data_IF_758925352989
#
_entry.id   IF_758925352989
#
_cell.length_a   1.000
_cell.length_b   1.000
_cell.length_c   1.000
_cell.angle_alpha   90.00
_cell.angle_beta   90.00
_cell.angle_gamma   90.00
#
_symmetry.space_group_name_H-M   'P 1'
#
loop_
_entity.id
_entity.type
_entity.pdbx_description
1 polymer ?
#
# COMPACT_ATOMS: atom_id res chain seq x y z
N UNK A 1 14.49 -14.93 16.32
CA UNK A 1 14.07 -13.70 15.88
C UNK A 1 13.17 -12.67 15.81
N UNK A 2 13.26 -10.94 15.47
CA UNK A 2 11.85 -10.06 15.98
C UNK A 2 11.52 -10.09 14.57
N UNK A 3 9.93 -10.29 15.01
CA UNK A 3 8.98 -10.50 13.95
C UNK A 3 9.13 -9.15 12.49
N UNK A 4 9.59 -8.09 13.05
CA UNK A 4 9.81 -6.96 12.02
C UNK A 4 10.96 -7.16 10.95
N UNK A 5 12.10 -8.10 11.54
CA UNK A 5 12.92 -8.34 10.80
C UNK A 5 12.58 -10.26 9.68
N UNK A 6 11.93 -10.60 10.25
CA UNK A 6 11.25 -11.89 9.78
C UNK A 6 10.70 -11.39 8.41
N UNK A 7 9.87 -10.29 8.67
CA UNK A 7 8.50 -9.20 7.59
C UNK A 7 9.93 -8.89 6.56
N UNK A 8 10.73 -8.06 6.95
CA UNK A 8 11.76 -7.83 6.06
C UNK A 8 12.51 -8.37 4.97
N UNK A 9 12.70 -9.41 5.50
CA UNK A 9 13.42 -10.69 4.90
C UNK A 9 12.87 -11.48 3.79
N UNK A 10 11.51 -11.93 4.16
CA UNK A 10 10.58 -12.48 3.39
C UNK A 10 10.08 -11.74 2.57
N UNK A 11 9.73 -9.92 2.45
CA UNK A 11 9.16 -9.26 1.65
C UNK A 11 10.43 -8.66 0.53
N UNK A 12 11.49 -8.65 1.26
CA UNK A 12 12.37 -7.98 0.40
C UNK A 12 12.60 -8.46 -1.41
N UNK A 13 12.47 -9.77 -1.41
CA UNK A 13 12.78 -10.04 -2.63
C UNK A 13 11.87 -9.78 -3.62
N UNK A 14 10.33 -9.67 -3.48
CA UNK A 14 9.36 -9.45 -3.73
C UNK A 14 8.97 -7.59 -4.05
N UNK A 15 9.55 -6.84 -2.67
CA UNK A 15 9.54 -5.75 -2.67
C UNK A 15 10.73 -5.19 -4.17
N UNK A 16 11.40 -5.78 -4.45
CA UNK A 16 12.50 -5.64 -5.80
C UNK A 16 11.94 -6.06 -7.12
N UNK A 17 11.43 -7.09 -6.75
CA UNK A 17 10.77 -7.95 -8.39
C UNK A 17 9.09 -6.20 -8.68
N UNK A 18 8.98 -5.49 -7.43
CA UNK A 18 7.68 -4.96 -7.45
C UNK A 18 8.40 -3.29 -8.69
N UNK A 19 9.60 -3.23 -7.64
CA UNK A 19 10.41 -1.80 -7.68
C UNK A 19 10.71 -1.98 -9.37
N UNK A 20 10.86 -3.18 -9.68
CA UNK A 20 11.47 -3.57 -11.05
C UNK A 20 10.86 -3.68 -12.22
N UNK A 21 9.31 -2.85 -11.77
CA UNK A 21 8.04 -3.18 -13.01
C UNK A 21 8.38 -2.22 -13.63
N UNK A 22 7.49 -1.98 -15.13
CA UNK A 22 7.81 -0.98 -16.01
C UNK A 22 6.86 0.50 -15.80
N UNK A 23 6.07 0.04 -14.81
CA UNK A 23 5.32 1.47 -13.69
C UNK A 23 6.36 2.32 -12.87
N UNK A 24 7.44 1.41 -12.49
CA UNK A 24 8.08 1.94 -11.17
C UNK A 24 9.18 2.97 -11.86
N UNK A 25 9.83 2.08 -13.13
CA UNK A 25 10.29 2.15 -14.09
C UNK A 25 10.06 3.89 -14.91
N UNK A 26 9.25 3.58 -15.34
CA UNK A 26 8.30 5.14 -15.77
C UNK A 26 8.36 6.01 -14.78
N UNK A 27 8.06 5.75 -13.26
CA UNK A 27 8.02 6.80 -12.32
C UNK A 27 9.75 7.63 -11.93
N UNK A 28 10.47 6.39 -11.92
CA UNK A 28 11.85 6.68 -11.64
C UNK A 28 12.64 7.82 -12.26
N UNK A 29 12.30 7.31 -14.27
CA UNK A 29 12.96 7.89 -15.40
C UNK A 29 12.05 9.34 -15.49
N UNK A 30 11.15 9.93 -14.93
CA UNK A 30 10.10 10.63 -15.06
C UNK A 30 9.74 11.22 -15.85
N UNK A 31 9.09 9.91 -16.68
CA UNK A 31 8.12 9.70 -17.83
C UNK A 31 6.50 9.62 -17.32
N UNK A 32 6.50 8.88 -16.39
CA UNK A 32 4.53 8.70 -16.11
C UNK A 32 3.99 9.75 -16.41
N UNK A 33 2.81 9.26 -17.07
CA UNK A 33 1.50 10.19 -17.31
C UNK A 33 0.90 10.71 -15.85
N UNK A 34 0.42 11.96 -16.26
CA UNK A 34 -0.95 12.16 -15.05
C UNK A 34 -1.98 11.46 -14.74
N UNK A 35 -2.39 10.87 -16.18
CA UNK A 35 -3.58 9.95 -16.22
C UNK A 35 -3.49 8.21 -15.26
N UNK A 36 -2.24 7.72 -15.99
CA UNK A 36 -1.71 6.55 -15.28
C UNK A 36 -1.58 7.29 -13.63
N UNK A 37 -0.59 7.67 -13.37
CA UNK A 37 -0.41 8.10 -11.94
C UNK A 37 -1.49 8.43 -11.17
N UNK A 38 -2.88 9.04 -11.70
CA UNK A 38 -3.92 9.15 -11.15
C UNK A 38 -4.59 8.02 -10.95
N UNK A 39 -4.68 7.54 -11.84
CA UNK A 39 -5.46 5.88 -11.86
C UNK A 39 -4.61 4.96 -10.46
N UNK A 40 -3.02 4.92 -10.57
CA UNK A 40 -2.95 4.47 -9.23
C UNK A 40 -3.40 5.28 -7.96
N UNK A 41 -3.55 6.07 -8.14
CA UNK A 41 -4.00 7.08 -6.70
C UNK A 41 -5.60 6.55 -6.46
N UNK A 42 -5.96 6.62 -7.32
CA UNK A 42 -7.60 5.98 -7.48
C UNK A 42 -7.57 4.38 -6.73
N UNK A 43 -7.06 3.46 -7.29
CA UNK A 43 -6.70 2.21 -6.52
C UNK A 43 -6.09 2.09 -5.27
N UNK A 44 -4.92 2.84 -4.90
CA UNK A 44 -4.46 2.94 -3.76
C UNK A 44 -6.23 3.54 -2.47
N UNK A 45 -6.56 4.55 -3.15
CA UNK A 45 -7.33 4.83 -2.11
C UNK A 45 -8.44 3.65 -1.91
N UNK A 46 -8.75 3.09 -3.23
CA UNK A 46 -10.04 2.06 -2.29
C UNK A 46 -9.08 0.70 -1.63
N UNK A 47 -7.79 0.64 -1.88
CA UNK A 47 -7.07 -0.25 -0.84
C UNK A 47 -7.24 0.63 0.72
N UNK A 48 -6.98 1.64 0.72
CA UNK A 48 -6.68 2.35 1.97
C UNK A 48 -8.30 2.72 2.60
N UNK A 49 -9.26 2.85 1.70
CA UNK A 49 -10.64 3.03 2.56
C UNK A 49 -11.34 1.45 3.08
N UNK A 50 -10.67 0.31 2.66
CA UNK A 50 -11.11 -0.98 2.93
C UNK A 50 -10.13 -1.39 4.24
N UNK A 51 -9.01 -0.95 3.86
CA UNK A 51 -7.69 -1.48 5.27
C UNK A 51 -8.11 -0.73 6.25
N UNK A 52 -8.38 1.19 6.34
CA UNK A 52 -8.28 1.48 7.22
C UNK A 52 -9.80 1.01 7.64
N UNK A 53 -10.75 0.96 7.10
CA UNK A 53 -12.24 0.85 7.87
C UNK A 53 -11.96 -0.75 8.30
N UNK A 54 -10.87 -1.75 7.74
CA UNK A 54 -11.04 -3.02 8.46
C UNK A 54 -10.03 -2.80 9.58
N UNK A 55 -9.25 -2.03 10.01
CA UNK A 55 -8.28 -1.68 10.87
C UNK A 55 -9.05 -0.68 12.26
N UNK A 56 -9.81 -0.25 11.85
CA UNK A 56 -10.82 0.64 12.91
C UNK A 56 -11.98 -0.25 13.29
N UNK A 57 -12.09 -1.46 12.80
CA UNK A 57 -13.20 -2.38 13.90
C UNK A 57 -12.09 -3.36 15.01
N UNK A 58 -10.93 -3.18 15.23
CA UNK A 58 -10.02 -4.25 16.16
C UNK A 58 -9.32 -2.62 16.71
N UNK A 59 -10.12 -2.54 18.13
CA UNK A 59 -9.56 -1.66 18.81
C UNK A 59 -8.29 -2.39 19.67
N UNK A 60 -8.33 -3.34 19.70
CA UNK A 60 -7.38 -4.32 20.26
C UNK A 60 -5.92 -4.23 19.51
N UNK A 61 -5.93 -3.57 18.00
CA UNK A 61 -4.76 -3.45 17.36
C UNK A 61 -4.36 -1.80 17.30
N UNK A 62 -4.99 -0.96 18.26
CA UNK A 62 -4.84 0.47 18.09
C UNK A 62 -3.47 0.42 18.82
N UNK A 63 -2.90 -0.23 19.57
CA UNK A 63 -1.26 0.39 19.94
C UNK A 63 -0.25 0.46 19.18
N UNK A 64 -0.50 -0.77 17.86
CA UNK A 64 -0.08 -0.80 16.40
C UNK A 64 -0.42 0.12 15.38
N UNK A 65 -1.44 0.67 15.80
CA UNK A 65 -1.79 1.66 14.32
C UNK A 65 -3.16 3.10 14.98
N UNK A 66 -2.16 3.74 14.49
CA UNK A 66 -2.72 5.33 14.99
C UNK A 66 -3.28 5.84 13.21
N UNK A 67 -4.40 6.04 13.70
CA UNK A 67 -5.20 6.54 12.13
C UNK A 67 -4.84 7.91 11.88
N UNK A 68 -4.69 8.65 12.81
CA UNK A 68 -3.96 10.35 12.63
C UNK A 68 -2.31 10.10 12.15
N UNK A 69 -2.16 8.87 12.48
CA UNK A 69 -0.44 9.13 12.15
C UNK A 69 -0.23 8.37 10.37
N UNK A 70 -1.02 6.76 10.63
CA UNK A 70 -0.69 6.02 9.26
C UNK A 70 -2.40 6.00 8.37
N UNK A 71 -3.09 6.63 8.37
CA UNK A 71 -4.16 7.28 7.99
C UNK A 71 -3.65 8.26 6.81
N UNK A 72 -4.20 7.34 5.42
CA UNK A 72 -4.07 8.13 4.31
C UNK A 72 -5.12 8.72 2.99
N UNK A 73 -6.43 8.20 3.84
CA UNK A 73 -7.30 8.56 2.90
C UNK A 73 -7.52 9.85 2.42
N UNK A 74 -7.55 10.61 3.38
CA UNK A 74 -6.99 12.17 3.02
C UNK A 74 -6.50 13.12 2.21
N UNK A 75 -5.36 12.20 2.28
CA UNK A 75 -4.41 12.84 1.66
C UNK A 75 -4.58 12.49 -0.27
N UNK A 76 -4.72 11.05 0.05
CA UNK A 76 -5.50 10.49 -1.41
C UNK A 76 -6.43 11.30 -1.73
N UNK A 77 -7.73 11.58 -1.10
CA UNK A 77 -8.62 12.46 -1.35
C UNK A 77 -7.93 13.96 -1.94
N UNK A 78 -7.26 14.41 -1.35
CA UNK A 78 -6.67 15.34 -2.07
C UNK A 78 -5.97 15.60 -2.88
N UNK A 79 -4.81 14.77 -2.68
CA UNK A 79 -4.03 14.35 -4.24
C UNK A 79 -5.26 14.11 -5.66
N UNK A 80 -5.92 13.33 -5.35
CA UNK A 80 -7.05 12.72 -6.56
C UNK A 80 -7.81 14.54 -6.83
N UNK A 81 -8.11 15.00 -6.20
CA UNK A 81 -9.24 16.48 -6.17
C UNK A 81 -8.02 17.69 -7.24
N UNK A 82 -6.91 17.36 -7.03
CA UNK A 82 -5.83 18.24 -7.48
C UNK A 82 -5.38 17.51 -8.67
N UNK A 83 -5.25 16.21 -9.10
CA UNK A 83 -4.61 15.81 -10.10
C UNK A 83 -5.64 15.05 -11.43
N UNK A 84 -6.90 14.97 -10.78
CA UNK A 84 -8.04 13.94 -11.44
C UNK A 84 -9.32 14.42 -11.13
N UNK A 85 -9.93 15.88 -11.45
CA UNK A 85 -10.92 15.99 -10.61
C UNK A 85 -12.31 15.87 -11.25
N UNK A 86 -12.33 14.88 -12.19
CA UNK A 86 -13.46 13.99 -13.25
C UNK A 86 -13.43 12.41 -12.35
N UNK A 87 -14.48 12.17 -13.19
CA UNK A 87 -15.24 10.81 -12.77
C UNK A 87 -14.17 10.03 -12.15
N UNK A 88 -14.45 8.98 -10.86
CA UNK A 88 -13.74 7.69 -10.80
C UNK A 88 -13.57 6.87 -11.72
N UNK A 89 -12.27 6.01 -11.54
CA UNK A 89 -11.86 4.61 -12.07
C UNK A 89 -12.69 3.69 -11.77
N UNK A 90 -13.42 3.20 -12.84
CA UNK A 90 -13.54 1.56 -12.45
C UNK A 90 -12.73 0.52 -11.68
N UNK A 91 -12.51 0.24 -10.12
CA UNK A 91 -11.28 -0.57 -9.58
C UNK A 91 -10.65 -1.35 -10.76
N UNK A 92 -9.76 -2.17 -10.89
CA UNK A 92 -8.98 -2.92 -11.08
C UNK A 92 -9.12 -4.34 -10.68
N UNK A 93 -9.20 -5.58 -11.28
CA UNK A 93 -9.82 -6.38 -10.35
C UNK A 93 -8.71 -6.99 -9.50
N UNK A 94 -7.49 -7.25 -9.41
CA UNK A 94 -6.46 -7.15 -8.15
C UNK A 94 -6.92 -6.37 -6.99
N UNK A 95 -7.13 -5.04 -7.32
CA UNK A 95 -7.96 -4.21 -6.73
C UNK A 95 -9.23 -4.85 -5.99
N UNK A 96 -10.12 -5.02 -6.70
CA UNK A 96 -11.61 -5.59 -5.91
C UNK A 96 -10.96 -6.65 -4.86
N UNK A 97 -10.06 -7.97 -4.94
CA UNK A 97 -9.61 -8.97 -4.76
C UNK A 97 -9.11 -8.58 -3.52
N UNK A 98 -8.25 -7.61 -3.55
CA UNK A 98 -7.66 -7.29 -2.39
C UNK A 98 -8.51 -6.84 -1.23
N UNK A 99 -9.26 -5.84 -1.78
CA UNK A 99 -10.52 -4.70 -0.59
C UNK A 99 -11.21 -6.12 -0.06
N UNK A 100 -11.76 -7.13 -0.59
CA UNK A 100 -12.65 -8.65 -0.11
C UNK A 100 -12.07 -8.85 0.84
N UNK A 101 -10.58 -8.99 0.07
CA UNK A 101 -9.49 -9.90 1.29
C UNK A 101 -9.19 -8.96 2.57
N UNK A 102 -8.76 -7.64 2.66
CA UNK A 102 -9.08 -7.02 3.93
C UNK A 102 -10.44 -7.39 4.38
N UNK A 103 -11.27 -7.17 3.83
CA UNK A 103 -12.96 -7.18 4.87
C UNK A 103 -13.20 -9.00 5.43
N UNK A 104 -12.13 -9.91 4.63
CA UNK A 104 -12.08 -10.88 4.65
C UNK A 104 -11.34 -10.94 6.42
N UNK A 105 -9.86 -10.81 6.10
CA UNK A 105 -8.82 -10.97 6.92
C UNK A 105 -9.60 -9.88 8.35
N UNK A 106 -10.40 -8.85 8.74
CA UNK A 106 -10.92 -8.35 9.53
C UNK A 106 -12.07 -9.03 10.19
N UNK A 107 -12.53 -9.72 9.26
CA UNK A 107 -13.62 -11.00 10.23
C UNK A 107 -13.44 -12.12 10.97
N UNK A 108 -11.63 -12.99 9.79
CA UNK A 108 -11.61 -13.77 10.70
C UNK A 108 -10.45 -14.15 11.10
N UNK A 109 -8.83 -13.49 10.77
CA UNK A 109 -7.99 -12.99 10.83
C UNK A 109 -7.37 -11.69 11.09
N UNK A 110 -7.83 -10.85 12.13
CA UNK A 110 -7.20 -9.20 12.36
C UNK A 110 -5.56 -9.15 12.04
N UNK A 111 -5.12 -10.26 12.91
CA UNK A 111 -3.40 -9.74 12.99
C UNK A 111 -2.93 -9.93 11.35
N UNK A 112 -3.50 -10.55 10.70
CA UNK A 112 -3.23 -10.17 8.78
C UNK A 112 -3.39 -8.52 8.13
N UNK A 113 -4.32 -7.69 8.71
CA UNK A 113 -4.10 -6.58 8.62
C UNK A 113 -2.88 -5.47 8.77
N UNK A 114 -2.27 -6.08 9.99
CA UNK A 114 -0.33 -5.75 10.45
C UNK A 114 -0.09 -5.85 9.51
N UNK A 115 -0.06 -7.03 8.94
CA UNK A 115 1.00 -7.54 8.05
C UNK A 115 0.81 -6.55 6.61
N UNK A 116 -0.81 -6.24 5.93
CA UNK A 116 -0.64 -5.23 5.20
C UNK A 116 -0.34 -3.72 5.32
N UNK A 117 -0.49 -3.33 6.43
CA UNK A 117 0.05 -1.90 7.40
C UNK A 117 1.40 -1.78 7.13
N UNK A 118 2.34 -3.12 7.71
CA UNK A 118 3.50 -2.63 7.61
C UNK A 118 4.51 -2.85 6.07
N UNK A 119 3.14 -3.23 4.86
CA UNK A 119 3.87 -3.04 3.32
C UNK A 119 3.41 -1.85 3.01
N UNK A 120 2.66 -0.89 3.71
CA UNK A 120 1.99 0.20 3.26
C UNK A 120 2.77 1.07 3.69
N UNK A 121 3.16 1.23 5.23
CA UNK A 121 4.04 1.94 5.55
C UNK A 121 5.76 1.33 5.35
N UNK A 122 5.83 0.76 4.73
CA UNK A 122 7.63 0.52 4.33
C UNK A 122 7.45 1.33 2.21
N UNK A 123 6.42 1.01 2.16
CA UNK A 123 5.83 1.15 0.19
C UNK A 123 6.27 3.49 0.96
N UNK A 124 5.46 3.66 1.77
CA UNK A 124 5.23 5.06 1.54
C UNK A 124 7.42 5.65 2.33
N UNK A 125 7.92 4.92 3.09
CA UNK A 125 8.75 4.92 3.98
C UNK A 125 10.01 5.63 2.57
N UNK A 126 9.88 4.40 1.19
CA UNK A 126 10.86 4.47 0.13
C UNK A 126 10.00 5.61 -0.80
N UNK A 127 9.13 5.74 -1.14
CA UNK A 127 8.14 6.50 -1.92
C UNK A 127 8.75 8.01 -2.09
N UNK A 128 9.55 8.35 -0.44
CA UNK A 128 9.81 9.73 -1.01
C UNK A 128 11.03 9.92 -1.49
N UNK A 129 11.84 8.89 -1.74
CA UNK A 129 12.69 9.07 -3.09
C UNK A 129 12.81 9.35 -4.47
N UNK A 130 10.93 8.59 -4.76
CA UNK A 130 10.78 9.38 -6.33
C UNK A 130 9.52 10.42 -5.96
N UNK A 131 9.77 11.35 -5.11
CA UNK A 131 9.05 12.19 -5.13
C UNK A 131 9.13 13.34 -6.36
N UNK A 132 10.30 13.84 -6.44
CA UNK A 132 11.50 14.77 -7.50
C UNK A 132 10.86 14.10 -8.71
N UNK A 133 11.28 12.62 -8.95
CA UNK A 133 10.60 12.04 -10.16
C UNK A 133 9.09 12.29 -10.69
N UNK A 134 8.44 12.35 -9.75
CA UNK A 134 6.93 11.79 -9.83
C UNK A 134 6.40 13.75 -10.44
N UNK A 135 7.19 14.64 -9.69
CA UNK A 135 6.70 15.90 -9.78
C UNK A 135 7.48 16.36 -10.89
N UNK A 136 8.28 16.34 -11.65
CA UNK A 136 9.04 16.40 -13.06
C UNK A 136 8.28 15.67 -13.82
N UNK A 137 7.95 15.05 -14.00
CA UNK A 137 6.77 14.07 -14.83
C UNK A 137 5.63 14.23 -14.89
N UNK A 138 4.98 14.79 -13.75
CA UNK A 138 2.94 15.21 -13.92
C UNK A 138 3.21 17.07 -13.81
N UNK A 139 4.85 17.87 -13.61
CA UNK A 139 4.85 19.05 -14.05
C UNK A 139 4.00 19.94 -13.07
N UNK A 140 4.62 19.48 -11.59
CA UNK A 140 3.90 20.22 -10.23
C UNK A 140 5.14 20.16 -9.37
N UNK A 141 4.83 21.01 -8.43
CA UNK A 141 5.92 21.87 -7.58
C UNK A 141 5.83 20.29 -6.60
N UNK A 142 6.91 20.03 -5.86
CA UNK A 142 7.19 18.92 -4.81
C UNK A 142 7.08 19.71 -3.57
N UNK A 143 5.65 20.22 -3.49
CA UNK A 143 5.29 20.61 -1.92
C UNK A 143 4.04 20.29 -1.45
N UNK A 144 3.00 19.99 -0.52
CA UNK A 144 2.05 19.38 0.24
C UNK A 144 1.02 20.36 -0.49
N UNK A 145 -0.07 19.92 -1.07
CA UNK A 145 -1.30 20.52 -2.01
C UNK A 145 -1.59 20.46 -3.00
N UNK A 146 -0.23 19.68 -3.61
CA UNK A 146 0.25 19.78 -4.97
C UNK A 146 -0.05 18.37 -5.79
N UNK A 147 -0.71 17.57 -5.08
CA UNK A 147 -1.03 16.09 -5.71
C UNK A 147 0.44 15.22 -5.56
N UNK A 148 0.88 15.14 -4.26
CA UNK A 148 1.81 14.04 -4.05
C UNK A 148 1.80 13.81 -2.68
N UNK A 149 0.93 14.62 -1.79
CA UNK A 149 0.13 14.55 -0.07
C UNK A 149 0.55 12.77 0.42
N UNK A 150 -0.26 12.24 -0.39
CA UNK A 150 -0.03 10.33 -0.02
C UNK A 150 2.05 10.20 -0.03
N UNK A 151 2.42 10.69 -0.74
CA UNK A 151 3.80 10.55 -0.54
C UNK A 151 4.42 11.79 0.60
N UNK A 152 4.32 13.14 0.30
CA UNK A 152 4.58 14.20 1.36
C UNK A 152 4.61 14.22 2.55
N UNK A 153 3.07 13.77 3.12
CA UNK A 153 3.05 13.92 4.28
C UNK A 153 3.48 13.06 5.19
N UNK A 154 3.66 14.13 6.41
CA UNK A 154 4.70 13.61 7.51
C UNK A 154 5.63 13.48 6.91
N UNK A 155 6.85 13.54 6.02
CA UNK A 155 8.02 13.24 5.45
C UNK A 155 9.49 13.36 6.28
N UNK A 156 8.91 14.23 7.43
CA UNK A 156 9.90 14.82 8.67
C UNK A 156 9.82 14.11 9.34
N UNK A 157 9.01 13.05 9.39
CA UNK A 157 8.96 12.24 10.87
C UNK A 157 8.98 10.40 9.92
N UNK A 158 8.49 10.65 9.16
CA UNK A 158 8.57 9.30 8.22
C UNK A 158 9.47 8.12 8.71
N UNK A 159 10.94 7.98 9.21
CA UNK A 159 11.62 7.38 9.35
C UNK A 159 11.53 7.09 10.72
N UNK A 160 11.61 8.10 11.59
CA UNK A 160 10.58 7.99 12.94
C UNK A 160 9.65 7.05 13.42
N UNK A 161 8.37 7.69 12.56
CA UNK A 161 7.53 6.49 12.75
C UNK A 161 7.53 5.40 12.57
N UNK A 162 7.92 4.60 10.93
CA UNK A 162 8.66 3.86 10.73
C UNK A 162 9.42 2.36 11.81
N UNK A 163 10.25 3.66 12.47
CA UNK A 163 11.28 2.57 13.57
C UNK A 163 10.22 2.55 14.56
N UNK A 164 9.13 3.63 14.62
CA UNK A 164 8.48 3.48 16.02
C UNK A 164 7.32 2.00 15.58
N UNK A 165 6.68 2.50 15.02
CA UNK A 165 5.66 1.19 14.36
C UNK A 165 6.54 -0.49 14.41
N UNK A 166 7.77 -0.66 13.86
CA UNK A 166 8.35 -1.70 14.01
C UNK A 166 8.92 -2.03 15.09
N UNK A 167 9.77 -1.22 15.89
CA UNK A 167 9.47 -1.50 17.30
C UNK A 167 8.13 -1.70 18.15
N UNK A 168 6.95 -1.26 18.18
CA UNK A 168 6.18 -1.79 18.65
C UNK A 168 5.64 -3.28 18.06
N UNK A 169 5.36 -3.36 16.67
CA UNK A 169 5.55 -4.44 16.40
C UNK A 169 6.37 -5.61 17.09
N UNK A 170 7.54 -5.55 17.22
CA UNK A 170 8.63 -7.01 17.77
C UNK A 170 8.25 -7.12 19.52
N UNK A 171 7.77 -5.74 20.26
CA UNK A 171 7.64 -5.90 21.08
C UNK A 171 5.63 -6.29 21.57
N UNK A 172 4.86 -6.10 20.73
CA UNK A 172 3.33 -7.26 20.35
C UNK A 172 4.03 -7.98 21.22
N UNK A 173 3.18 -8.98 21.83
CA UNK A 173 3.54 -10.31 22.34
C UNK A 173 2.89 -11.18 21.62
N UNK A 174 2.60 -11.11 20.14
CA UNK A 174 1.92 -12.07 19.75
C UNK A 174 2.48 -13.77 19.72
N UNK A 175 1.53 -14.68 19.95
CA UNK A 175 1.42 -15.72 19.99
C UNK A 175 2.13 -16.08 18.31
N UNK A 176 2.79 -17.77 18.16
CA UNK A 176 3.53 -17.99 16.70
C UNK A 176 2.57 -18.28 15.93
N UNK A 177 1.16 -18.14 16.00
CA UNK A 177 0.37 -18.23 15.13
C UNK A 177 -0.11 -16.57 14.56
N UNK A 178 -0.40 -15.55 14.91
CA UNK A 178 -0.62 -14.56 14.95
C UNK A 178 0.46 -13.80 14.50
N UNK A 179 1.89 -14.40 14.97
CA UNK A 179 3.08 -13.69 13.99
C UNK A 179 3.37 -14.66 12.71
N UNK A 180 2.55 -15.16 12.09
CA UNK A 180 2.68 -16.21 10.95
C UNK A 180 1.74 -15.43 10.17
N UNK A 181 0.31 -15.12 10.83
CA UNK A 181 -0.88 -14.48 9.76
C UNK A 181 -0.14 -13.25 8.97
N UNK A 182 0.41 -12.44 10.37
CA UNK A 182 1.45 -10.80 10.45
C UNK A 182 2.03 -11.18 8.87
N UNK A 183 2.94 -12.17 8.94
CA UNK A 183 3.62 -12.12 7.35
C UNK A 183 2.85 -12.28 6.20
N UNK A 184 2.13 -13.72 6.45
CA UNK A 184 1.19 -14.17 5.12
C UNK A 184 0.76 -13.30 5.18
N UNK A 185 -0.20 -11.68 5.61
CA UNK A 185 -0.64 -10.50 5.40
C UNK A 185 -0.01 -9.64 4.33
N UNK A 186 0.74 -9.16 4.80
CA UNK A 186 2.66 -8.94 4.13
C UNK A 186 2.98 -9.18 2.61
N UNK A 187 2.97 -10.70 2.71
CA UNK A 187 3.13 -10.96 1.20
C UNK A 187 2.41 -11.29 0.32
N UNK A 188 1.01 -10.97 0.55
CA UNK A 188 -0.33 -11.29 0.09
C UNK A 188 -0.79 -9.94 -0.18
N UNK A 189 -0.71 -8.73 0.50
CA UNK A 189 -0.49 -7.63 0.08
C UNK A 189 0.29 -7.26 -0.84
N UNK A 190 1.67 -7.76 -0.63
CA UNK A 190 2.66 -7.28 -1.71
C UNK A 190 2.61 -7.95 -3.08
N UNK A 191 1.87 -9.10 -2.91
CA UNK A 191 2.16 -9.59 -4.10
C UNK A 191 0.71 -9.12 -4.87
N UNK A 192 -0.50 -8.34 -3.80
CA UNK A 192 -1.40 -7.86 -5.02
C UNK A 192 -0.69 -6.37 -5.42
N UNK A 193 0.00 -6.19 -4.86
CA UNK A 193 0.49 -4.24 -5.53
C UNK A 193 1.68 -4.84 -6.52
N UNK A 194 2.14 -5.71 -6.35
CA UNK A 194 2.98 -6.22 -7.52
C UNK A 194 2.27 -6.19 -8.85
N UNK A 195 1.00 -6.88 -8.41
CA UNK A 195 -0.11 -7.17 -10.01
C UNK A 195 -0.28 -6.17 -9.88
N UNK A 196 -1.10 -5.26 -9.23
CA UNK A 196 -1.72 -3.84 -9.64
C UNK A 196 -0.62 -3.36 -10.18
N UNK A 197 0.31 -3.17 -9.74
CA UNK A 197 1.78 -2.16 -11.13
C UNK A 197 1.85 -3.04 -12.28
N UNK A 198 2.05 -4.31 -12.16
CA UNK A 198 2.39 -4.91 -13.31
C UNK A 198 0.69 -4.59 -14.62
N UNK A 199 0.19 -4.42 -13.97
CA UNK A 199 -1.21 -4.23 -14.72
C UNK A 199 -1.05 -2.81 -15.19
N UNK A 200 -0.83 -1.92 -14.28
CA UNK A 200 -1.08 -0.70 -14.96
C UNK A 200 0.31 -0.08 -16.23
N UNK A 201 1.40 -0.91 -15.63
CA UNK A 201 2.34 -0.76 -16.81
C UNK A 201 2.51 -1.38 -17.91
N UNK A 202 0.99 -1.97 -18.27
CA UNK A 202 0.69 -2.34 -19.70
C UNK A 202 1.02 -3.64 -19.61
N UNK A 203 2.20 -4.37 -18.83
CA UNK A 203 2.59 -5.51 -19.07
C UNK A 203 1.52 -7.04 -19.48
N UNK A 204 0.33 -7.08 -18.76
CA UNK A 204 -0.35 -8.24 -18.34
C UNK A 204 -1.67 -8.20 -19.05
N UNK A 205 -1.91 -9.03 -19.58
CA UNK A 205 -3.28 -9.62 -20.34
C UNK A 205 -3.98 -10.30 -18.92
N UNK A 206 -4.92 -10.31 -18.10
CA UNK A 206 -5.57 -10.64 -17.09
C UNK A 206 -5.75 -12.18 -17.40
N UNK A 207 -4.87 -13.23 -17.21
CA UNK A 207 -5.41 -14.63 -17.19
C UNK A 207 -6.48 -14.99 -16.42
N UNK A 208 -7.50 -14.92 -16.18
CA UNK A 208 -8.46 -15.34 -15.30
C UNK A 208 -8.19 -16.86 -14.54
N UNK A 209 -7.19 -17.54 -15.07
CA UNK A 209 -6.59 -18.45 -14.38
C UNK A 209 -6.54 -19.22 -12.75
N UNK A 210 -6.03 -17.97 -11.91
CA UNK A 210 -5.77 -17.78 -10.67
C UNK A 210 -6.68 -17.35 -10.06
N UNK A 211 -7.83 -16.42 -10.61
CA UNK A 211 -8.77 -15.83 -9.79
C UNK A 211 -9.88 -17.05 -9.07
N UNK A 212 -10.48 -17.70 -9.99
CA UNK A 212 -11.13 -18.55 -9.76
C UNK A 212 -10.90 -19.60 -8.86
N UNK A 213 -9.74 -19.69 -8.20
CA UNK A 213 -9.82 -20.61 -6.79
C UNK A 213 -9.72 -20.40 -5.44
N UNK A 214 -9.64 -18.82 -5.62
CA UNK A 214 -9.93 -17.98 -4.17
C UNK A 214 -11.79 -17.94 -4.56
N UNK A 215 -12.73 -17.58 -5.17
CA UNK A 215 -14.13 -17.36 -5.18
C UNK A 215 -15.07 -18.36 -4.86
N UNK A 216 -14.53 -19.91 -5.12
CA UNK A 216 -14.98 -21.10 -4.67
C UNK A 216 -14.74 -22.12 -3.11
N UNK A 217 -14.42 -21.42 -2.03
CA UNK A 217 -13.95 -21.22 -1.14
C UNK A 217 -14.18 -20.12 0.06
#
# INVERSE_FOLDING_TARGET
MNLSTTLREVTRPMSRACEDTPFHQAIRDGVISRSLYSRLLWELRALHVALEASLEKHPELADLFDMVRHGRLAFLDQDLAVLCPRRPFSTVPITRVMTRRFAKWSRETPHRLLGALYVFEEARSKSLRQVHALGRALGVPCTLGQGLDYHLQGRERAQVDWKHFRRELDRAQLDSQSSRYVVEGAQETLTGLCQLYQGLGGGWQWSSRRLHEDEAS
#
